data_IF_048471557538
#
_entry.id   IF_048471557538
#
_cell.length_a   1.000
_cell.length_b   1.000
_cell.length_c   1.000
_cell.angle_alpha   90.00
_cell.angle_beta   90.00
_cell.angle_gamma   90.00
#
_symmetry.space_group_name_H-M   'P 1'
#
loop_
_entity.id
_entity.type
_entity.pdbx_description
1 polymer ?
#
# COMPACT_ATOMS: atom_id res chain seq x y z
N UNK A 1 5.64 -24.06 -9.75
CA UNK A 1 7.46 -24.21 -10.23
C UNK A 1 7.71 -22.97 -9.01
N UNK A 2 8.54 -23.39 -8.11
CA UNK A 2 9.23 -22.31 -7.56
C UNK A 2 10.13 -22.09 -8.35
N UNK A 3 10.80 -20.69 -9.14
CA UNK A 3 11.54 -20.02 -8.64
C UNK A 3 12.34 -19.31 -7.85
N UNK A 4 13.97 -20.18 -8.21
CA UNK A 4 14.47 -19.60 -6.51
C UNK A 4 14.67 -18.24 -6.86
N UNK A 5 14.31 -17.53 -6.01
CA UNK A 5 13.80 -15.62 -5.80
C UNK A 5 15.66 -15.00 -6.55
N UNK A 6 15.85 -14.51 -7.90
CA UNK A 6 17.23 -13.95 -7.39
C UNK A 6 17.01 -12.74 -6.67
N UNK A 7 18.29 -12.60 -6.30
CA UNK A 7 18.84 -11.52 -5.54
C UNK A 7 17.84 -10.15 -6.08
N UNK A 8 17.62 -9.49 -5.06
CA UNK A 8 16.73 -8.03 -5.83
C UNK A 8 15.27 -8.11 -6.50
N UNK A 9 14.86 -9.86 -6.47
CA UNK A 9 13.50 -10.01 -6.45
C UNK A 9 12.62 -9.82 -5.86
N UNK A 10 11.64 -9.55 -6.01
CA UNK A 10 9.97 -9.23 -4.93
C UNK A 10 10.06 -10.41 -4.19
N UNK A 11 9.80 -10.23 -3.48
CA UNK A 11 9.47 -11.74 -2.03
C UNK A 11 7.94 -11.61 -1.58
N UNK A 12 7.18 -12.52 -2.42
CA UNK A 12 5.42 -12.28 -2.64
C UNK A 12 5.55 -13.42 -1.46
N UNK A 13 6.12 -14.26 -1.24
CA UNK A 13 6.14 -15.96 0.34
C UNK A 13 4.45 -15.21 0.94
N UNK A 14 4.45 -13.69 1.47
CA UNK A 14 4.02 -13.34 2.79
C UNK A 14 2.49 -12.79 2.47
N UNK A 15 2.38 -13.09 0.99
CA UNK A 15 1.13 -13.15 0.41
C UNK A 15 0.29 -14.03 0.08
N UNK A 16 0.75 -14.78 1.11
CA UNK A 16 -0.14 -16.56 1.11
C UNK A 16 -1.17 -16.40 -0.20
N UNK A 17 -2.43 -17.01 -0.48
CA UNK A 17 -3.07 -16.81 -1.58
C UNK A 17 -3.46 -15.59 -2.32
N UNK A 18 -3.31 -14.14 -2.04
CA UNK A 18 -3.13 -13.50 -2.88
C UNK A 18 -2.09 -13.00 -3.89
N UNK A 19 -2.60 -13.01 -5.46
CA UNK A 19 -1.73 -13.11 -6.65
C UNK A 19 -1.64 -11.52 -6.09
N UNK A 20 -2.12 -10.38 -5.89
CA UNK A 20 -1.62 -9.10 -6.35
C UNK A 20 -0.44 -8.84 -7.76
N UNK A 21 -1.13 -9.10 -8.47
CA UNK A 21 -1.27 -9.13 -10.00
C UNK A 21 -2.20 -7.90 -11.28
N UNK A 22 -1.83 -7.18 -11.64
CA UNK A 22 -2.56 -6.31 -12.57
C UNK A 22 -2.14 -6.59 -14.03
N UNK A 23 -3.04 -6.60 -14.60
CA UNK A 23 -3.26 -6.89 -16.60
C UNK A 23 -3.82 -6.13 -17.07
N UNK A 24 -2.79 -5.20 -18.07
CA UNK A 24 -2.93 -4.31 -19.26
C UNK A 24 -2.96 -5.24 -20.34
N UNK A 25 -4.08 -4.71 -21.09
CA UNK A 25 -3.22 -5.00 -22.89
C UNK A 25 -3.71 -3.72 -23.47
N UNK A 26 -2.56 -2.79 -24.25
CA UNK A 26 -2.28 -2.25 -25.15
C UNK A 26 -3.54 -2.11 -26.26
N UNK A 27 -4.03 -0.74 -26.43
CA UNK A 27 -5.20 -0.82 -27.61
C UNK A 27 -4.22 -0.48 -28.78
N UNK A 28 -3.29 0.32 -28.11
CA UNK A 28 -2.26 0.55 -29.39
C UNK A 28 -2.44 1.86 -29.69
N UNK A 29 -2.73 3.03 -28.47
CA UNK A 29 -3.05 4.22 -29.00
C UNK A 29 -1.91 5.46 -29.17
N UNK A 30 -1.16 5.79 -30.27
CA UNK A 30 -0.36 6.35 -31.13
C UNK A 30 0.18 7.96 -29.86
N UNK A 31 -0.84 8.01 -29.09
CA UNK A 31 -0.57 9.25 -28.44
C UNK A 31 -0.45 8.54 -27.20
N UNK A 32 -0.32 7.33 -26.42
CA UNK A 32 -0.05 6.75 -25.13
C UNK A 32 -1.49 6.20 -24.49
N UNK A 33 -1.42 5.27 -23.49
CA UNK A 33 -2.03 4.74 -22.64
C UNK A 33 -2.01 5.26 -21.22
N UNK A 34 -2.97 5.56 -20.11
CA UNK A 34 -3.01 5.47 -18.85
C UNK A 34 -4.12 4.05 -18.36
N UNK A 35 -3.52 3.62 -17.72
CA UNK A 35 -4.23 2.50 -17.11
C UNK A 35 -4.16 2.23 -15.49
N UNK A 36 -5.01 2.13 -14.70
CA UNK A 36 -5.35 2.32 -13.25
C UNK A 36 -6.77 1.44 -12.86
N UNK A 37 -6.14 0.17 -12.19
CA UNK A 37 -6.86 -0.73 -11.76
C UNK A 37 -8.00 -0.16 -10.72
N UNK A 38 -9.41 -0.38 -11.15
CA UNK A 38 -10.45 0.50 -10.17
C UNK A 38 -11.31 -0.41 -9.03
N UNK A 39 -11.03 -1.82 -9.09
CA UNK A 39 -11.06 -2.78 -8.70
C UNK A 39 -10.62 -4.13 -7.56
N UNK A 40 -9.46 -3.02 -7.32
CA UNK A 40 -8.79 -3.65 -6.58
C UNK A 40 -7.85 -2.64 -5.56
N UNK A 41 -6.92 -3.04 -4.79
CA UNK A 41 -5.23 -2.19 -3.88
C UNK A 41 -4.52 -3.43 -3.79
N UNK A 42 -3.33 -2.86 -3.22
CA UNK A 42 -2.03 -3.77 -2.93
C UNK A 42 -1.56 -2.85 -2.29
N UNK A 43 -1.54 -3.71 -0.90
CA UNK A 43 -0.77 -2.85 -0.14
C UNK A 43 1.25 -3.60 -0.32
N UNK A 44 2.06 -2.39 -0.49
CA UNK A 44 2.98 -2.78 -1.75
C UNK A 44 3.91 -1.60 -1.12
N UNK A 45 5.35 -1.87 -1.43
CA UNK A 45 6.69 -0.61 -1.75
C UNK A 45 7.28 -0.90 -3.06
N UNK A 46 7.17 -2.12 -3.32
CA UNK A 46 7.80 -2.49 -4.90
C UNK A 46 7.16 -2.72 -5.73
N UNK A 47 7.26 -2.93 -7.13
CA UNK A 47 6.37 -3.20 -7.86
C UNK A 47 7.51 -4.00 -8.98
N UNK A 48 7.10 -4.98 -9.71
CA UNK A 48 7.58 -5.27 -11.05
C UNK A 48 6.82 -4.85 -12.12
N UNK A 49 7.10 -4.84 -13.38
CA UNK A 49 6.50 -4.47 -14.36
C UNK A 49 7.48 -5.45 -15.36
N UNK A 50 6.54 -6.27 -16.43
CA UNK A 50 6.30 -7.17 -17.25
C UNK A 50 6.22 -6.64 -18.51
N UNK A 51 6.70 -6.89 -19.69
CA UNK A 51 5.92 -7.02 -21.18
C UNK A 51 5.71 -5.96 -21.73
N UNK A 52 6.29 -4.97 -21.19
CA UNK A 52 6.15 -3.52 -21.62
C UNK A 52 7.54 -3.26 -23.28
N UNK A 53 6.66 -2.67 -24.31
CA UNK A 53 7.01 -2.86 -25.57
C UNK A 53 8.26 -1.87 -25.70
N UNK A 54 8.27 -0.83 -24.65
CA UNK A 54 9.43 0.15 -25.06
C UNK A 54 9.58 -0.43 -23.03
N UNK A 55 11.58 0.33 -22.75
CA UNK A 55 12.13 0.39 -21.65
C UNK A 55 11.13 1.25 -20.71
N UNK A 56 10.39 1.08 -19.65
CA UNK A 56 9.72 2.01 -18.91
C UNK A 56 10.75 2.99 -17.70
N UNK A 57 10.42 3.71 -17.51
CA UNK A 57 10.80 4.42 -16.24
C UNK A 57 10.29 4.48 -15.44
N UNK A 58 10.66 5.48 -14.60
CA UNK A 58 10.36 5.42 -13.15
C UNK A 58 9.17 6.35 -13.12
N UNK A 59 9.50 7.13 -14.03
CA UNK A 59 8.23 8.59 -14.41
C UNK A 59 6.98 8.33 -15.20
N UNK A 60 6.95 6.86 -15.69
CA UNK A 60 5.94 6.30 -16.35
C UNK A 60 4.83 5.65 -15.21
N UNK A 61 5.19 5.53 -13.99
CA UNK A 61 4.46 4.69 -13.09
C UNK A 61 4.30 5.57 -11.93
N UNK A 62 3.15 6.00 -11.68
CA UNK A 62 2.51 6.70 -10.29
C UNK A 62 2.06 5.60 -9.33
N UNK A 63 2.21 5.50 -7.72
CA UNK A 63 1.80 4.87 -7.12
C UNK A 63 0.60 5.88 -6.19
N UNK A 64 -0.26 5.80 -6.42
CA UNK A 64 -1.69 6.26 -5.62
C UNK A 64 -2.17 5.72 -4.51
N UNK A 65 -1.85 6.43 -3.33
CA UNK A 65 -2.24 6.10 -2.15
C UNK A 65 -4.01 6.06 -1.77
N UNK A 66 -4.29 4.93 -1.94
CA UNK A 66 -5.99 4.59 -1.28
C UNK A 66 -6.34 4.37 0.32
N UNK A 67 -7.11 4.92 0.71
CA UNK A 67 -7.77 4.70 1.96
C UNK A 67 -9.07 5.91 2.55
N UNK A 68 -9.68 5.69 3.09
CA UNK A 68 -10.74 6.68 3.82
C UNK A 68 -9.97 7.55 4.26
N UNK A 69 -11.16 8.72 3.47
CA UNK A 69 -10.55 9.87 3.40
C UNK A 69 -11.12 10.37 4.96
N UNK A 70 -9.59 10.88 5.69
CA UNK A 70 -9.43 11.39 7.05
C UNK A 70 -8.76 13.01 6.76
N UNK A 71 -8.92 13.74 7.91
CA UNK A 71 -8.24 14.83 8.29
C UNK A 71 -6.96 14.47 9.30
N UNK A 72 -5.52 14.51 9.25
CA UNK A 72 -4.68 15.03 10.09
C UNK A 72 -5.00 15.82 11.28
N UNK A 73 -5.34 15.11 12.30
CA UNK A 73 -5.57 16.14 13.66
C UNK A 73 -4.16 15.97 14.95
N UNK A 74 -3.61 16.04 14.62
CA UNK A 74 -2.55 15.44 15.63
C UNK A 74 -1.24 15.92 15.16
N UNK A 75 0.05 15.95 15.46
CA UNK A 75 1.28 16.42 15.01
C UNK A 75 2.48 16.20 15.87
N UNK A 76 3.49 15.47 15.91
CA UNK A 76 4.39 14.88 16.68
C UNK A 76 5.57 15.61 15.81
N UNK A 77 6.51 15.96 16.76
CA UNK A 77 8.06 15.91 16.48
C UNK A 77 9.24 16.24 18.01
N UNK A 78 10.06 15.82 17.32
CA UNK A 78 10.91 15.31 18.78
C UNK A 78 12.49 15.48 18.06
N UNK A 79 13.37 15.86 18.76
CA UNK A 79 14.79 16.17 18.52
C UNK A 79 15.56 14.79 17.83
N UNK A 80 14.81 13.34 18.22
CA UNK A 80 15.26 12.02 18.09
C UNK A 80 14.67 11.60 16.83
N UNK A 81 15.79 11.81 15.53
CA UNK A 81 15.01 11.19 14.30
C UNK A 81 14.55 9.72 14.14
N UNK A 82 14.89 8.89 15.23
CA UNK A 82 14.22 7.38 15.38
C UNK A 82 13.16 7.48 15.89
N UNK A 83 12.24 8.25 16.61
CA UNK A 83 11.11 8.82 17.20
C UNK A 83 10.35 9.24 16.34
N UNK A 84 10.69 10.42 15.37
CA UNK A 84 9.89 10.75 14.29
C UNK A 84 10.24 9.80 13.04
N UNK A 85 10.82 9.01 12.51
CA UNK A 85 10.38 8.03 11.33
C UNK A 85 9.45 6.32 12.68
N UNK A 86 9.46 6.61 13.92
CA UNK A 86 8.51 5.80 14.18
C UNK A 86 7.06 6.21 13.97
N UNK A 87 6.58 8.00 14.31
CA UNK A 87 5.34 8.52 14.22
C UNK A 87 5.25 8.33 12.59
N UNK A 88 6.29 8.88 11.80
CA UNK A 88 5.49 8.62 10.74
C UNK A 88 5.38 7.13 9.65
N UNK A 89 5.84 6.38 10.57
CA UNK A 89 5.88 4.72 10.14
C UNK A 89 4.60 4.66 10.54
N UNK A 90 4.02 4.82 11.92
CA UNK A 90 2.83 4.82 12.58
C UNK A 90 1.24 5.17 11.70
N UNK A 91 2.05 7.09 11.25
CA UNK A 91 0.40 7.36 10.54
C UNK A 91 0.30 6.76 9.31
N UNK A 92 1.66 6.29 8.53
CA UNK A 92 1.19 5.16 7.25
C UNK A 92 0.86 4.08 7.24
N UNK A 93 1.24 3.32 8.41
CA UNK A 93 0.44 1.98 8.92
C UNK A 93 -1.16 2.06 9.50
N UNK A 94 -1.40 3.30 9.82
CA UNK A 94 -2.98 3.46 10.38
C UNK A 94 -3.60 3.89 9.21
N UNK A 95 -3.08 4.40 8.16
CA UNK A 95 -3.81 4.89 6.71
C UNK A 95 -3.86 3.89 5.91
N UNK A 96 -2.54 2.81 5.45
CA UNK A 96 -2.81 1.71 5.46
C UNK A 96 -3.86 0.58 5.20
N UNK A 97 -4.35 1.12 6.69
CA UNK A 97 -5.12 0.03 7.22
C UNK A 97 -7.04 0.50 7.32
N UNK A 98 -6.64 1.77 6.75
CA UNK A 98 -8.28 2.44 6.59
C UNK A 98 -8.87 2.09 5.67
N UNK A 99 -9.00 1.30 5.14
CA UNK A 99 -9.80 1.04 4.13
C UNK A 99 -11.16 0.41 4.06
N UNK A 100 -12.19 1.60 4.47
CA UNK A 100 -13.77 1.39 4.89
C UNK A 100 -13.99 0.92 5.73
N UNK A 101 -13.22 -0.32 7.09
CA UNK A 101 -13.15 -1.09 8.11
C UNK A 101 -11.67 -0.77 8.61
N UNK A 102 -10.95 -0.64 9.92
CA UNK A 102 -9.93 -1.01 10.12
C UNK A 102 -9.14 -2.42 10.43
N UNK A 103 -8.67 -2.78 9.17
CA UNK A 103 -8.13 -3.82 8.94
C UNK A 103 -6.54 -4.19 9.85
N UNK A 104 -6.26 -5.67 9.66
CA UNK A 104 -4.78 -6.14 10.20
C UNK A 104 -3.87 -5.81 9.01
N UNK A 105 -3.50 -6.19 7.96
CA UNK A 105 -3.12 -5.85 7.30
C UNK A 105 -3.67 -5.41 5.49
N UNK A 106 -3.06 -4.40 4.95
CA UNK A 106 -3.51 -3.89 3.52
C UNK A 106 -3.05 -5.37 2.39
N UNK A 107 -2.19 -6.09 2.76
CA UNK A 107 -1.78 -6.69 1.12
C UNK A 107 -2.07 -8.48 1.28
N UNK A 108 -2.02 -9.41 2.22
CA UNK A 108 -2.24 -10.34 1.97
C UNK A 108 -3.58 -11.17 2.16
N UNK A 109 -4.15 -12.38 1.23
CA UNK A 109 -5.45 -12.84 1.66
C UNK A 109 -6.27 -12.44 2.85
N UNK A 110 -6.73 -11.67 3.81
CA UNK A 110 -6.79 -10.70 4.75
C UNK A 110 -7.64 -10.11 4.93
N UNK A 111 -7.17 -8.85 5.55
CA UNK A 111 -7.78 -7.80 5.25
C UNK A 111 -8.86 -7.58 5.76
N UNK A 112 -9.17 -8.24 7.11
CA UNK A 112 -10.23 -8.57 7.78
C UNK A 112 -10.48 -7.02 9.16
N UNK A 113 -11.27 -6.59 9.23
CA UNK A 113 -11.67 -6.16 10.46
C UNK A 113 -11.25 -7.02 12.15
N UNK A 114 -10.13 -6.83 12.50
CA UNK A 114 -9.98 -7.76 13.52
C UNK A 114 -10.01 -7.32 14.94
N UNK A 115 -11.08 -6.95 15.73
CA UNK A 115 -11.15 -6.24 16.55
C UNK A 115 -10.31 -6.16 17.91
N UNK A 116 -9.35 -6.76 17.58
CA UNK A 116 -8.33 -6.95 19.18
C UNK A 116 -7.43 -5.82 18.33
N UNK A 117 -7.10 -6.01 17.23
CA UNK A 117 -6.06 -4.98 16.44
C UNK A 117 -6.61 -3.38 16.47
N UNK A 118 -8.15 -3.17 16.10
CA UNK A 118 -8.49 -1.80 16.25
C UNK A 118 -8.52 -1.86 17.77
N UNK A 119 -8.98 -2.32 18.35
CA UNK A 119 -9.07 -1.61 19.92
C UNK A 119 -7.78 -1.24 20.67
N UNK A 120 -6.67 -2.16 19.79
CA UNK A 120 -5.14 -1.69 20.57
C UNK A 120 -4.70 -0.18 19.87
N UNK A 121 -4.86 0.02 18.42
CA UNK A 121 -4.82 1.03 17.70
C UNK A 121 -5.63 2.22 17.79
N UNK A 122 -6.77 2.21 18.43
CA UNK A 122 -7.72 3.45 18.26
C UNK A 122 -7.51 4.73 19.02
N UNK A 123 -6.58 4.37 20.15
CA UNK A 123 -5.85 5.26 20.96
C UNK A 123 -4.98 6.26 20.08
N UNK A 124 -4.29 5.96 19.23
CA UNK A 124 -3.11 6.73 18.87
C UNK A 124 -3.86 6.83 17.06
N UNK A 125 -4.91 6.26 16.86
CA UNK A 125 -5.49 6.43 15.49
C UNK A 125 -6.43 8.05 15.72
N UNK A 126 -7.38 8.26 17.18
CA UNK A 126 -7.64 9.11 17.79
C UNK A 126 -7.15 10.57 17.96
N UNK A 127 -5.39 10.53 17.93
CA UNK A 127 -4.82 11.29 18.21
C UNK A 127 -4.28 11.39 16.56
N UNK A 128 -4.17 10.74 16.07
CA UNK A 128 -3.08 11.24 14.40
C UNK A 128 -4.26 12.01 13.75
N UNK A 129 -5.77 11.20 13.84
CA UNK A 129 -6.78 11.51 12.60
C UNK A 129 -7.59 12.03 13.37
N UNK A 130 -8.74 12.53 12.24
CA UNK A 130 -10.24 12.69 12.72
C UNK A 130 -10.65 11.97 12.14
N UNK A 131 -11.35 10.78 12.93
CA UNK A 131 -12.19 9.24 12.77
C UNK A 131 -13.72 9.43 13.25
N UNK A 132 -13.74 10.40 13.85
CA UNK A 132 -15.53 10.10 14.47
C UNK A 132 -16.34 11.58 13.78
#
# INVERSE_FOLDING_TARGET
>A
VYFSQAYGSIDTQNLRGATQADSYILRGDPNGEIYEPRFTVHGFRFITVFGSPNSLSVNDVECLVVHSETTVKGHFVSTNPIINQIQHNVQWGQLGNSMSLPTDCPQRDERKGWMGDAALTVNEALYNFDLI
#
